data_IF_441461361864
#
_entry.id   IF_441461361864
#
_cell.length_a   1.000
_cell.length_b   1.000
_cell.length_c   1.000
_cell.angle_alpha   90.00
_cell.angle_beta   90.00
_cell.angle_gamma   90.00
#
_symmetry.space_group_name_H-M   'P 1'
#
loop_
_entity.id
_entity.type
_entity.pdbx_description
1 polymer ?
#
# COMPACT_ATOMS: atom_id res chain seq x y z
N UNK A 1 -19.48 -70.17 19.87
CA UNK A 1 -19.85 -69.85 18.69
C UNK A 1 -19.89 -68.45 18.04
N UNK A 2 -18.86 -67.74 18.00
CA UNK A 2 -18.83 -66.02 18.09
C UNK A 2 -18.29 -65.60 18.69
N UNK A 3 -17.19 -64.91 17.94
CA UNK A 3 -16.09 -64.08 18.64
C UNK A 3 -16.60 -62.79 18.59
N UNK A 4 -16.03 -61.50 20.05
CA UNK A 4 -15.54 -60.43 19.72
C UNK A 4 -15.90 -59.38 18.76
N UNK A 5 -15.44 -57.90 18.90
CA UNK A 5 -15.00 -57.26 20.28
C UNK A 5 -15.58 -56.13 20.33
N UNK A 6 -15.19 -55.16 21.84
CA UNK A 6 -15.26 -54.04 22.12
C UNK A 6 -15.99 -53.03 21.43
N UNK A 7 -16.50 -52.37 22.23
CA UNK A 7 -16.92 -51.13 22.36
C UNK A 7 -16.65 -50.69 23.79
N UNK A 8 -15.19 -49.58 24.37
CA UNK A 8 -15.03 -48.41 23.93
C UNK A 8 -15.39 -47.76 25.50
N UNK A 9 -14.33 -46.83 25.59
CA UNK A 9 -14.60 -46.57 27.03
C UNK A 9 -14.99 -44.77 27.04
N UNK A 10 -15.32 -44.53 28.10
CA UNK A 10 -15.74 -43.37 28.19
C UNK A 10 -14.72 -42.73 28.97
N UNK A 11 -14.51 -40.90 27.93
CA UNK A 11 -13.89 -40.10 28.83
C UNK A 11 -14.45 -38.71 28.06
N UNK A 12 -14.98 -38.15 29.04
CA UNK A 12 -15.75 -36.37 28.91
C UNK A 12 -14.51 -35.60 28.79
N UNK A 13 -13.63 -35.28 28.22
CA UNK A 13 -12.57 -34.16 28.27
C UNK A 13 -13.22 -32.94 27.76
N UNK A 14 -13.00 -32.23 28.40
CA UNK A 14 -13.70 -30.27 28.43
C UNK A 14 -12.19 -29.54 27.33
N UNK A 15 -12.67 -29.60 25.70
CA UNK A 15 -11.94 -28.54 25.24
C UNK A 15 -12.04 -27.13 25.78
N UNK A 16 -11.04 -26.81 26.53
CA UNK A 16 -10.73 -25.76 26.76
C UNK A 16 -9.02 -25.81 26.57
N UNK A 17 -8.82 -24.39 25.50
CA UNK A 17 -7.49 -24.48 24.57
C UNK A 17 -7.96 -23.34 24.01
N UNK A 18 -7.87 -22.30 24.07
CA UNK A 18 -7.61 -21.24 23.59
C UNK A 18 -6.05 -21.36 22.08
N UNK A 19 -5.97 -21.99 21.02
CA UNK A 19 -5.56 -21.54 20.37
C UNK A 19 -5.62 -20.02 20.09
N UNK A 20 -4.88 -19.59 20.79
CA UNK A 20 -3.62 -17.89 20.74
C UNK A 20 -3.79 -18.11 18.97
N UNK A 21 -4.53 -17.67 18.43
CA UNK A 21 -4.06 -17.39 16.51
C UNK A 21 -2.97 -16.26 16.82
N UNK A 22 -1.73 -16.80 17.30
CA UNK A 22 -0.16 -16.10 16.90
C UNK A 22 -1.02 -15.05 15.30
N UNK A 23 -0.91 -14.06 15.93
CA UNK A 23 -0.71 -12.98 14.56
C UNK A 23 0.60 -13.05 14.55
N UNK A 24 0.86 -14.24 13.30
CA UNK A 24 2.19 -13.81 12.53
C UNK A 24 1.56 -12.27 11.84
N UNK A 25 2.25 -11.60 12.75
CA UNK A 25 2.53 -10.12 11.68
C UNK A 25 3.10 -10.42 10.33
N UNK A 26 2.04 -9.82 9.49
CA UNK A 26 2.67 -9.69 8.07
C UNK A 26 3.87 -8.57 7.92
N UNK A 27 4.83 -9.57 7.16
CA UNK A 27 6.45 -9.03 7.64
C UNK A 27 5.97 -7.19 7.16
N UNK A 28 6.84 -6.88 7.66
CA UNK A 28 7.64 -5.05 7.19
C UNK A 28 8.56 -5.07 5.90
N UNK A 29 7.79 -4.45 4.89
CA UNK A 29 8.29 -4.37 3.86
C UNK A 29 8.98 -2.98 3.51
N UNK A 30 10.53 -3.29 3.52
CA UNK A 30 11.49 -2.49 3.25
C UNK A 30 12.33 -2.10 1.76
N UNK A 31 12.00 -1.25 1.19
CA UNK A 31 12.58 -1.05 -0.11
C UNK A 31 13.61 0.41 -0.27
N UNK A 32 13.89 0.09 -1.26
CA UNK A 32 15.23 1.19 -1.17
C UNK A 32 14.57 1.91 -3.04
N UNK A 33 14.30 2.97 -2.85
CA UNK A 33 14.40 3.31 -4.20
C UNK A 33 15.45 4.59 -4.86
N UNK A 34 16.07 4.44 -5.47
CA UNK A 34 17.34 5.19 -6.34
C UNK A 34 16.39 6.40 -7.22
N UNK A 35 16.07 7.63 -6.63
CA UNK A 35 15.41 8.75 -7.60
C UNK A 35 16.58 9.60 -8.33
N UNK A 36 16.39 9.79 -9.70
CA UNK A 36 17.32 10.49 -10.32
C UNK A 36 17.88 11.92 -10.03
N UNK A 37 16.25 12.79 -9.11
CA UNK A 37 16.11 14.02 -8.54
C UNK A 37 16.81 14.29 -7.23
N UNK A 38 16.11 12.80 -6.33
CA UNK A 38 16.13 13.28 -4.81
C UNK A 38 17.16 12.06 -4.20
N UNK A 39 17.66 11.54 -4.99
CA UNK A 39 19.05 10.77 -4.59
C UNK A 39 17.81 9.34 -3.68
N UNK A 40 18.57 8.56 -3.20
CA UNK A 40 18.18 7.65 -2.06
C UNK A 40 16.96 7.84 -1.45
N UNK A 41 15.87 7.14 -1.74
CA UNK A 41 14.52 7.57 -0.33
C UNK A 41 14.22 5.91 -0.26
N UNK A 42 13.88 5.56 0.88
CA UNK A 42 13.35 4.17 1.53
C UNK A 42 12.57 4.38 2.06
N UNK A 43 11.31 3.48 1.73
CA UNK A 43 10.29 3.25 1.68
C UNK A 43 9.97 1.88 3.13
N UNK A 44 9.36 2.11 4.00
CA UNK A 44 8.59 0.82 4.65
C UNK A 44 7.21 0.62 5.09
N UNK A 45 6.47 -0.58 5.11
CA UNK A 45 5.28 -0.85 4.49
C UNK A 45 5.52 -1.60 5.29
N UNK A 46 4.46 -1.75 6.79
CA UNK A 46 4.04 -2.69 7.46
C UNK A 46 2.75 -2.72 7.39
N UNK A 47 2.18 -3.76 6.29
CA UNK A 47 0.75 -3.98 5.70
C UNK A 47 -0.35 -4.44 7.39
N UNK A 48 0.52 -4.83 7.88
CA UNK A 48 -0.32 -5.70 9.54
C UNK A 48 -0.65 -4.55 10.47
N UNK A 49 0.26 -3.70 10.79
CA UNK A 49 -0.05 -1.93 11.54
C UNK A 49 -0.78 -1.24 10.72
N UNK A 50 -1.05 -1.44 9.33
CA UNK A 50 -1.28 -0.26 8.21
C UNK A 50 -0.42 0.78 8.14
N UNK A 51 0.41 1.07 8.50
CA UNK A 51 1.80 1.88 8.13
C UNK A 51 3.06 1.56 7.15
N UNK A 52 3.04 3.19 6.94
CA UNK A 52 4.12 3.81 5.43
C UNK A 52 5.03 4.73 6.35
N UNK A 53 6.31 4.64 6.20
CA UNK A 53 7.33 5.45 6.37
C UNK A 53 7.51 5.98 5.08
N UNK A 54 8.13 6.79 4.86
CA UNK A 54 8.78 7.16 3.16
C UNK A 54 10.12 8.36 4.22
N UNK A 55 11.31 8.31 4.04
CA UNK A 55 12.75 8.97 4.21
C UNK A 55 13.80 9.11 3.40
N UNK A 56 14.33 10.00 3.55
CA UNK A 56 15.61 9.97 2.88
C UNK A 56 16.20 11.70 2.91
N UNK A 57 17.66 11.42 2.64
CA UNK A 57 18.25 12.63 3.05
C UNK A 57 18.15 13.99 2.62
N UNK A 58 17.24 13.86 0.76
CA UNK A 58 17.23 15.20 0.28
C UNK A 58 15.33 15.24 0.30
N UNK A 59 14.28 14.17 0.84
CA UNK A 59 13.37 14.61 1.26
C UNK A 59 12.47 14.67 2.49
N UNK A 60 11.50 15.00 2.99
CA UNK A 60 10.86 15.46 4.41
C UNK A 60 10.14 14.06 4.79
N UNK A 61 10.34 13.85 5.94
CA UNK A 61 9.76 12.14 6.37
C UNK A 61 8.32 12.05 6.28
N UNK A 62 7.62 11.17 5.56
CA UNK A 62 6.32 11.11 5.63
C UNK A 62 5.98 9.74 6.43
N UNK A 63 4.91 9.96 7.52
CA UNK A 63 4.28 8.66 7.91
C UNK A 63 3.07 9.06 7.44
N UNK A 64 2.55 7.47 7.17
CA UNK A 64 1.27 7.57 6.88
C UNK A 64 0.74 5.98 8.00
N UNK A 65 -0.19 5.94 8.84
CA UNK A 65 -0.33 4.91 9.66
C UNK A 65 -2.36 4.85 9.69
N UNK A 66 -2.26 3.99 9.77
CA UNK A 66 -3.98 3.40 9.37
C UNK A 66 -4.40 3.50 11.63
N UNK A 67 -5.90 3.65 12.35
CA UNK A 67 -5.78 3.53 13.37
C UNK A 67 -5.80 2.09 13.88
N UNK A 68 -5.28 1.98 15.05
CA UNK A 68 -6.02 0.62 15.49
C UNK A 68 -7.06 -0.18 15.62
N UNK A 69 -7.31 -1.43 15.63
CA UNK A 69 -8.45 -2.02 15.45
C UNK A 69 -9.58 -1.61 14.15
N UNK A 70 -8.65 -0.89 12.93
CA UNK A 70 -9.68 -0.60 12.10
C UNK A 70 -9.65 -1.63 11.14
N UNK A 71 -11.33 -2.51 10.56
CA UNK A 71 -11.21 -3.23 9.53
C UNK A 71 -10.50 -3.26 8.32
N UNK A 72 -9.56 -4.27 7.90
CA UNK A 72 -8.49 -4.15 7.13
C UNK A 72 -9.37 -4.46 5.74
N UNK A 73 -8.75 -3.99 4.63
CA UNK A 73 -9.24 -4.26 3.41
C UNK A 73 -8.14 -4.56 2.53
N UNK A 74 -7.69 -6.08 2.05
CA UNK A 74 -6.72 -7.02 1.56
C UNK A 74 -6.64 -6.19 0.42
N UNK A 75 -7.26 -5.64 -0.12
CA UNK A 75 -6.51 -4.68 -1.63
C UNK A 75 -6.12 -3.42 -1.49
N UNK A 76 -6.23 -2.53 -0.27
CA UNK A 76 -5.45 -1.69 -0.09
C UNK A 76 -4.25 -1.72 0.80
N UNK A 77 -2.87 -1.63 0.35
CA UNK A 77 -1.62 -1.93 1.44
C UNK A 77 -1.98 -1.28 2.31
N UNK A 78 -2.31 -0.37 2.81
CA UNK A 78 -2.48 0.40 4.61
C UNK A 78 -3.72 -0.16 4.99
N UNK A 79 -4.32 -0.96 4.39
CA UNK A 79 -5.79 -1.93 4.96
C UNK A 79 -7.05 -0.74 4.88
N UNK A 80 -7.01 0.99 4.53
CA UNK A 80 -8.46 1.25 4.41
C UNK A 80 -8.11 2.32 3.57
N UNK A 81 -8.93 2.58 2.94
CA UNK A 81 -9.62 3.80 2.29
C UNK A 81 -10.32 4.96 2.89
N UNK A 82 -10.68 4.38 4.39
CA UNK A 82 -11.35 5.47 5.04
C UNK A 82 -10.62 6.44 5.76
N UNK A 83 -10.79 7.91 5.21
CA UNK A 83 -9.68 9.06 5.44
C UNK A 83 -9.65 9.30 7.12
N UNK A 84 -11.01 9.16 7.70
CA UNK A 84 -11.70 9.68 9.15
C UNK A 84 -10.74 7.95 10.07
N UNK A 85 -9.84 7.32 9.70
CA UNK A 85 -9.07 6.12 10.07
C UNK A 85 -8.26 6.03 10.04
N UNK A 86 -7.34 7.54 9.02
CA UNK A 86 -6.01 7.25 8.56
C UNK A 86 -5.19 8.86 9.12
N UNK A 87 -4.06 8.82 9.50
CA UNK A 87 -3.23 9.96 9.69
C UNK A 87 -2.01 10.17 9.32
N UNK A 88 -1.75 11.37 8.43
CA UNK A 88 -0.36 11.44 7.30
C UNK A 88 0.07 12.57 8.42
N UNK A 89 1.63 12.52 8.50
CA UNK A 89 2.52 13.24 8.90
C UNK A 89 3.26 13.72 7.93
N UNK A 90 4.10 14.74 7.87
CA UNK A 90 4.77 15.28 7.11
C UNK A 90 5.98 16.14 8.31
N UNK A 91 7.82 15.24 8.50
CA UNK A 91 8.46 15.95 9.73
C UNK A 91 7.28 16.16 11.00
N UNK A 92 6.27 15.33 11.19
CA UNK A 92 5.94 15.28 12.58
C UNK A 92 4.71 15.93 12.55
N UNK A 93 4.33 16.84 11.23
CA UNK A 93 3.15 18.01 11.38
C UNK A 93 1.80 17.36 10.59
N UNK A 94 1.05 17.25 11.23
CA UNK A 94 -0.07 16.61 10.52
C UNK A 94 -0.42 17.44 8.65
N UNK A 95 -0.63 16.17 8.14
CA UNK A 95 -1.67 16.90 6.89
C UNK A 95 -2.81 16.11 6.74
N UNK A 96 -3.54 16.53 5.89
CA UNK A 96 -5.37 16.28 6.05
C UNK A 96 -5.21 14.71 4.98
N UNK A 97 -5.49 13.96 4.91
CA UNK A 97 -5.78 13.02 3.97
C UNK A 97 -7.25 12.94 3.24
N UNK A 98 -7.50 12.38 2.20
CA UNK A 98 -9.08 12.36 2.24
C UNK A 98 -8.88 10.75 0.58
N UNK A 99 -9.03 10.02 1.04
CA UNK A 99 -9.11 8.73 0.03
C UNK A 99 -10.37 9.13 -0.47
N UNK A 100 -10.39 8.97 -1.66
CA UNK A 100 -12.09 9.16 -2.77
C UNK A 100 -12.73 7.64 -2.48
N UNK A 101 -13.90 7.68 -1.67
CA UNK A 101 -14.62 6.48 -2.02
C UNK A 101 -14.88 5.46 -2.78
N UNK A 102 -14.19 5.27 -4.21
CA UNK A 102 -13.86 4.47 -5.15
C UNK A 102 -15.47 3.88 -5.19
N UNK A 103 -16.06 4.52 -5.65
CA UNK A 103 -17.86 4.00 -6.12
C UNK A 103 -18.47 3.58 -7.78
N UNK A 104 -17.09 4.07 -8.66
CA UNK A 104 -17.96 4.41 -10.03
C UNK A 104 -16.50 4.41 -11.01
N UNK A 105 -15.66 4.42 -11.29
CA UNK A 105 -14.45 3.97 -12.06
C UNK A 105 -13.06 4.14 -11.67
N UNK A 106 -12.05 3.47 -12.26
CA UNK A 106 -11.00 3.68 -11.66
C UNK A 106 -10.06 5.01 -11.42
N UNK A 107 -10.96 5.96 -11.82
CA UNK A 107 -9.79 7.35 -11.73
C UNK A 107 -10.67 7.79 -10.30
N UNK A 108 -11.74 7.04 -9.48
CA UNK A 108 -12.29 7.18 -8.54
C UNK A 108 -11.80 6.79 -7.14
N UNK A 109 -10.78 6.13 -7.54
CA UNK A 109 -9.44 5.42 -6.12
C UNK A 109 -8.58 6.80 -6.31
N UNK A 110 -8.84 8.14 -6.58
CA UNK A 110 -8.00 9.03 -6.26
C UNK A 110 -7.67 9.08 -4.78
N UNK A 111 -6.53 9.71 -4.29
CA UNK A 111 -6.58 10.14 -2.73
C UNK A 111 -5.97 11.56 -3.11
N UNK A 112 -6.15 12.16 -2.04
CA UNK A 112 -6.18 13.54 -1.66
C UNK A 112 -5.41 13.76 -0.45
N UNK A 113 -4.63 15.35 -0.62
CA UNK A 113 -3.51 15.48 0.26
C UNK A 113 -3.64 16.87 0.72
N UNK A 114 -4.13 17.29 1.63
CA UNK A 114 -3.46 18.96 2.03
C UNK A 114 -2.72 19.08 3.26
N UNK A 115 -1.71 19.80 2.89
CA UNK A 115 -1.00 20.54 3.61
C UNK A 115 0.11 21.66 3.36
N UNK A 116 0.15 22.62 4.52
CA UNK A 116 1.01 23.86 4.19
C UNK A 116 0.53 24.79 2.89
N UNK A 117 -1.29 24.95 3.30
CA UNK A 117 -1.81 25.72 1.81
C UNK A 117 -1.75 24.87 1.00
N UNK A 118 -1.11 23.76 0.17
CA UNK A 118 -0.84 23.16 -1.03
C UNK A 118 -2.08 21.81 -0.50
N UNK A 119 -1.93 21.60 -1.80
CA UNK A 119 -2.70 19.91 -2.29
C UNK A 119 -2.03 19.21 -3.17
N UNK A 120 -2.45 18.26 -3.05
CA UNK A 120 -1.65 17.20 -3.50
C UNK A 120 -2.61 16.35 -3.94
N UNK A 121 -2.65 15.36 -5.20
CA UNK A 121 -3.63 14.49 -5.76
C UNK A 121 -2.69 13.59 -6.70
N UNK A 122 -2.96 12.18 -5.92
CA UNK A 122 -2.37 10.34 -6.74
C UNK A 122 -3.97 10.36 -7.35
N UNK A 123 -3.64 10.50 -8.77
CA UNK A 123 -4.57 9.64 -9.41
C UNK A 123 -4.82 8.74 -10.15
N UNK A 124 -4.99 7.14 -10.57
CA UNK A 124 -5.05 6.61 -11.56
C UNK A 124 -5.14 6.62 -12.60
N UNK A 125 -4.32 6.82 -13.76
CA UNK A 125 -4.20 7.08 -15.03
C UNK A 125 -3.90 6.10 -15.95
N UNK A 126 -3.02 4.99 -15.57
CA UNK A 126 -2.98 4.29 -16.89
C UNK A 126 -2.94 3.02 -15.86
N UNK A 127 -3.01 1.67 -16.48
CA UNK A 127 -2.92 0.33 -15.54
C UNK A 127 -2.07 0.07 -14.41
N UNK A 128 -0.54 0.48 -14.82
CA UNK A 128 0.46 0.37 -14.01
C UNK A 128 0.15 1.43 -12.97
N UNK A 129 0.02 2.90 -13.85
CA UNK A 129 0.48 3.95 -13.21
C UNK A 129 -0.63 4.59 -12.47
N UNK A 130 -0.02 5.60 -11.47
CA UNK A 130 -1.15 6.98 -11.15
C UNK A 130 -0.40 8.02 -10.94
N UNK A 131 -0.68 9.18 -11.79
CA UNK A 131 -0.23 10.67 -12.11
C UNK A 131 -0.20 11.34 -10.54
N UNK A 132 0.87 11.90 -10.31
CA UNK A 132 0.82 12.62 -9.13
C UNK A 132 0.37 14.40 -9.59
N UNK A 133 -0.33 14.96 -8.76
CA UNK A 133 -0.79 16.68 -8.88
C UNK A 133 -0.42 17.36 -7.68
N UNK A 134 0.43 18.73 -8.15
CA UNK A 134 0.16 19.67 -7.26
C UNK A 134 -0.72 20.35 -7.82
N UNK A 135 -1.28 20.62 -6.97
CA UNK A 135 -2.94 21.64 -7.48
C UNK A 135 -3.69 21.23 -8.38
N UNK A 136 -2.93 21.44 -10.03
CA UNK A 136 -3.36 20.75 -10.95
C UNK A 136 -2.48 20.39 -12.03
N UNK A 137 -1.13 21.12 -11.50
CA UNK A 137 0.14 20.60 -12.31
C UNK A 137 0.33 19.10 -12.12
N UNK A 138 0.65 18.56 -13.19
CA UNK A 138 1.23 17.01 -12.98
C UNK A 138 2.98 17.27 -12.93
N UNK A 139 3.09 16.79 -11.63
CA UNK A 139 4.58 16.84 -11.33
C UNK A 139 5.30 15.31 -11.87
N UNK A 140 4.80 14.28 -12.05
CA UNK A 140 5.52 12.78 -12.21
C UNK A 140 4.04 11.86 -12.17
N UNK A 141 4.67 10.55 -12.58
CA UNK A 141 4.14 9.58 -12.17
C UNK A 141 4.51 8.68 -11.94
N UNK A 142 4.05 7.91 -10.80
CA UNK A 142 4.55 6.65 -9.68
C UNK A 142 3.40 5.54 -10.55
N UNK A 143 4.70 4.15 -9.91
CA UNK A 143 3.68 3.11 -9.63
C UNK A 143 4.36 1.65 -8.78
N UNK A 144 3.38 1.55 -7.95
CA UNK A 144 3.30 0.38 -7.05
C UNK A 144 2.50 -0.63 -7.00
N UNK A 145 2.92 -2.03 -6.70
CA UNK A 145 2.08 -2.91 -6.79
C UNK A 145 1.85 -3.55 -4.88
N UNK A 146 2.02 -2.39 -4.27
CA UNK A 146 1.52 -2.45 -2.75
C UNK A 146 2.27 -3.73 -1.99
N UNK A 147 3.57 -3.74 -2.40
CA UNK A 147 4.76 -3.97 -1.52
C UNK A 147 5.94 -3.41 -1.14
N UNK A 148 5.52 -2.24 -1.30
CA UNK A 148 6.57 -1.25 -0.70
C UNK A 148 7.58 -0.79 -2.08
N UNK A 149 7.57 -1.42 -2.52
CA UNK A 149 8.50 -1.08 -3.95
C UNK A 149 7.24 -0.24 -4.77
N UNK A 150 8.58 1.25 -5.20
CA UNK A 150 7.47 1.87 -5.62
C UNK A 150 8.81 3.04 -6.99
N UNK A 151 8.17 3.05 -8.29
CA UNK A 151 8.96 3.91 -9.31
C UNK A 151 8.22 5.16 -9.25
N UNK A 152 8.90 6.08 -10.08
CA UNK A 152 8.65 7.74 -10.20
C UNK A 152 9.22 7.79 -11.42
N UNK A 153 8.59 8.62 -12.26
CA UNK A 153 9.21 8.81 -13.24
C UNK A 153 8.44 10.33 -13.64
N UNK A 154 9.40 11.24 -13.68
CA UNK A 154 8.90 12.98 -13.12
C UNK A 154 8.85 13.60 -14.75
N UNK A 155 7.86 14.74 -14.59
CA UNK A 155 7.16 15.33 -15.72
C UNK A 155 8.43 16.20 -16.70
N UNK A 156 8.82 15.91 -17.53
CA UNK A 156 9.89 16.85 -18.35
C UNK A 156 9.22 18.12 -18.48
N UNK A 157 9.56 19.40 -17.59
CA UNK A 157 9.50 20.70 -17.71
C UNK A 157 8.98 21.14 -16.80
N UNK A 158 8.31 20.48 -15.96
CA UNK A 158 8.42 21.14 -14.53
C UNK A 158 9.29 20.29 -13.50
N UNK A 159 9.35 21.27 -12.61
CA UNK A 159 10.26 21.32 -11.63
C UNK A 159 9.66 20.67 -10.23
N UNK A 160 9.84 19.09 -9.67
CA UNK A 160 9.50 18.45 -8.98
C UNK A 160 10.16 19.38 -7.65
N UNK A 161 9.29 19.21 -6.18
CA UNK A 161 9.86 19.62 -4.99
C UNK A 161 10.00 18.44 -4.37
N UNK A 162 11.14 18.10 -3.53
CA UNK A 162 11.47 17.16 -2.03
C UNK A 162 9.76 16.89 -1.78
N UNK A 163 8.84 17.56 -1.78
CA UNK A 163 7.88 17.25 -0.87
C UNK A 163 6.78 16.87 -1.89
N UNK A 164 6.87 17.06 -3.16
CA UNK A 164 6.50 16.17 -4.45
C UNK A 164 6.51 14.42 -4.18
N UNK A 165 7.72 14.45 -4.23
CA UNK A 165 8.84 12.95 -3.89
C UNK A 165 8.25 12.54 -2.87
N UNK A 166 8.64 13.10 -1.30
CA UNK A 166 7.87 12.01 -0.49
C UNK A 166 6.44 11.61 0.29
N UNK A 167 5.62 12.69 -0.79
CA UNK A 167 3.74 12.58 -0.80
C UNK A 167 3.62 11.72 -1.89
N UNK A 168 4.43 11.58 -3.28
CA UNK A 168 4.13 10.60 -4.02
C UNK A 168 4.45 8.95 -3.80
N UNK A 169 5.91 9.16 -3.32
CA UNK A 169 6.36 7.44 -2.46
C UNK A 169 5.19 7.00 -1.72
N UNK A 170 4.38 7.88 -0.43
CA UNK A 170 4.05 7.60 0.57
C UNK A 170 2.58 6.72 0.30
N UNK A 171 1.96 7.59 -0.83
CA UNK A 171 1.04 7.29 -1.30
C UNK A 171 0.43 6.24 -2.60
N UNK A 172 1.43 6.15 -3.27
CA UNK A 172 1.92 4.77 -4.24
C UNK A 172 2.23 3.72 -3.17
N UNK A 173 2.79 3.52 -2.73
CA UNK A 173 3.09 2.76 -1.31
C UNK A 173 2.02 2.31 -0.76
N UNK A 174 1.08 2.85 0.36
CA UNK A 174 0.31 3.08 1.23
C UNK A 174 -1.41 2.64 0.15
N UNK A 175 -1.41 2.92 -1.49
CA UNK A 175 -2.76 2.72 -2.06
C UNK A 175 -2.60 1.61 -3.07
N UNK A 176 -1.38 1.67 -3.17
CA UNK A 176 -1.21 0.63 -4.44
C UNK A 176 -1.30 1.99 -5.92
N UNK A 177 -0.52 1.71 -7.15
CA UNK A 177 -1.53 2.31 -8.35
C UNK A 177 -1.94 1.86 -8.63
N UNK A 178 -2.63 0.13 -8.66
CA UNK A 178 -3.10 -0.87 -9.23
C UNK A 178 -2.65 -1.58 -10.65
N UNK A 179 -1.47 -1.42 -10.17
CA UNK A 179 -0.13 -2.31 -11.27
C UNK A 179 -0.64 -3.59 -10.98
N UNK A 180 -0.66 -4.19 -12.25
CA UNK A 180 -1.26 -5.64 -11.71
C UNK A 180 0.03 -6.68 -11.41
N UNK A 181 -0.13 -7.02 -10.35
CA UNK A 181 0.93 -7.74 -10.08
C UNK A 181 1.62 -9.02 -11.14
N UNK A 182 2.88 -9.07 -10.93
CA UNK A 182 3.51 -9.80 -11.53
C UNK A 182 3.33 -10.78 -12.87
N UNK A 183 2.84 -11.52 -11.77
CA UNK A 183 2.08 -12.82 -11.94
C UNK A 183 1.46 -13.06 -13.25
N UNK A 184 0.69 -11.73 -13.70
CA UNK A 184 -0.17 -11.63 -14.98
C UNK A 184 0.92 -11.64 -15.80
N UNK A 185 2.02 -11.11 -15.97
CA UNK A 185 3.12 -10.59 -16.90
C UNK A 185 3.55 -12.69 -17.29
N UNK A 186 3.61 -13.29 -15.66
CA UNK A 186 4.38 -14.37 -16.15
C UNK A 186 3.22 -15.57 -16.78
N UNK A 187 1.77 -15.22 -16.79
CA UNK A 187 1.02 -16.05 -17.18
C UNK A 187 0.87 -15.56 -18.64
N UNK A 188 1.15 -14.23 -19.86
CA UNK A 188 1.56 -13.93 -21.15
C UNK A 188 2.45 -14.64 -21.89
N UNK A 189 4.06 -15.05 -20.23
CA UNK A 189 4.52 -15.48 -21.12
C UNK A 189 4.68 -17.76 -20.82
N UNK A 190 3.88 -17.83 -19.84
CA UNK A 190 3.17 -19.59 -19.91
C UNK A 190 2.33 -19.47 -21.52
N UNK A 191 1.84 -18.50 -21.82
CA UNK A 191 0.71 -18.84 -23.29
C UNK A 191 0.99 -18.85 -24.43
N UNK A 192 2.84 -17.98 -24.43
CA UNK A 192 3.48 -18.20 -25.93
C UNK A 192 4.16 -19.82 -25.51
N UNK A 193 4.19 -20.26 -24.58
CA UNK A 193 5.39 -21.51 -25.22
C UNK A 193 4.74 -23.06 -25.05
N UNK A 194 2.89 -22.46 -25.40
CA UNK A 194 2.71 -23.83 -26.07
C UNK A 194 2.36 -23.90 -27.43
N UNK A 195 2.93 -24.61 -28.18
CA UNK A 195 2.68 -24.70 -29.63
C UNK A 195 1.18 -24.86 -30.00
N UNK A 196 0.51 -24.64 -30.74
CA UNK A 196 -0.98 -25.24 -31.20
C UNK A 196 -0.78 -26.45 -32.36
#
# INVERSE_FOLDING_TARGET
MGQDPASAYDDHDTYDGDDDEETEGKPVLESVAEDDRFGTITVRLDTGLGEVTVEGDAVPRVELYREEGTETDDHTPVGTRDGDRLTLTVDGEEAVISPSKGRLTRRSFAVDVRYADRSWRLVPDSIPGSRLLRGEEHVGDFSSDGDGQVLAEWREGVEPEALDAALGYALAAAFGTGAQPMWMLAMEAVGDMLPG
#
